data_IF_168097113077
#
_entry.id   IF_168097113077
#
_cell.length_a   1.000
_cell.length_b   1.000
_cell.length_c   1.000
_cell.angle_alpha   90.00
_cell.angle_beta   90.00
_cell.angle_gamma   90.00
#
_symmetry.space_group_name_H-M   'P 1'
#
loop_
_entity.id
_entity.type
_entity.pdbx_description
1 polymer ?
#
# COMPACT_ATOMS: atom_id res chain seq x y z
N UNK A 1 -2.73 8.49 -1.19
CA UNK A 1 -3.24 8.50 -2.25
C UNK A 1 -3.43 9.49 -2.88
N UNK A 2 -4.24 9.11 -4.28
CA UNK A 2 -4.70 10.36 -5.08
C UNK A 2 -6.22 11.14 -4.83
N UNK A 3 -6.46 12.43 -4.14
CA UNK A 3 -7.40 12.89 -3.74
C UNK A 3 -8.04 14.10 -4.75
N UNK A 4 -9.69 13.71 -4.71
CA UNK A 4 -10.28 15.32 -5.43
C UNK A 4 -11.16 14.38 -6.31
N UNK A 5 -10.60 13.15 -6.23
CA UNK A 5 -12.29 12.58 -7.98
C UNK A 5 -13.60 12.13 -6.64
N UNK A 6 -13.44 12.09 -5.91
CA UNK A 6 -14.87 11.51 -4.91
C UNK A 6 -14.86 9.89 -5.25
N UNK A 7 -16.04 9.99 -4.63
CA UNK A 7 -16.69 8.12 -5.15
C UNK A 7 -16.30 7.28 -4.18
N UNK A 8 -16.41 5.67 -4.30
CA UNK A 8 -15.76 5.36 -3.34
C UNK A 8 -14.20 4.77 -3.60
N UNK A 9 -13.70 4.70 -2.48
CA UNK A 9 -12.41 4.63 -2.76
C UNK A 9 -11.79 5.83 -3.41
N UNK A 10 -12.14 7.23 -3.38
CA UNK A 10 -12.14 8.06 -4.19
C UNK A 10 -11.34 7.73 -5.66
N UNK A 11 -12.27 7.34 -6.23
CA UNK A 11 -11.86 6.53 -7.53
C UNK A 11 -13.04 6.65 -8.39
N UNK A 12 -12.76 7.20 -10.25
CA UNK A 12 -13.01 7.09 -11.43
C UNK A 12 -12.26 6.53 -12.41
N UNK A 13 -12.86 5.44 -12.96
CA UNK A 13 -12.63 4.55 -14.23
C UNK A 13 -11.71 5.53 -15.45
N UNK A 14 -12.87 6.92 -15.36
CA UNK A 14 -12.57 7.84 -16.30
C UNK A 14 -11.47 8.76 -16.17
N UNK A 15 -11.27 8.77 -14.82
CA UNK A 15 -10.07 9.78 -14.33
C UNK A 15 -9.13 9.28 -13.43
N UNK A 16 -7.84 9.41 -14.61
CA UNK A 16 -6.96 8.36 -13.73
C UNK A 16 -5.73 9.53 -13.25
N UNK A 17 -5.06 9.23 -11.66
CA UNK A 17 -4.64 9.98 -11.40
C UNK A 17 -3.22 10.34 -11.65
N UNK A 18 -2.38 11.45 -11.69
CA UNK A 18 -1.62 12.32 -12.07
C UNK A 18 -1.71 12.88 -13.59
N UNK A 19 -2.74 12.46 -14.06
CA UNK A 19 -3.25 13.30 -15.38
C UNK A 19 -4.66 13.97 -14.95
N UNK A 20 -4.19 15.50 -15.72
CA UNK A 20 -5.47 16.54 -14.98
C UNK A 20 -6.96 16.15 -15.82
N UNK A 21 -7.86 16.37 -14.21
CA UNK A 21 -7.76 17.40 -13.42
C UNK A 21 -6.66 16.78 -11.72
N UNK A 22 -7.06 15.52 -11.67
CA UNK A 22 -5.87 14.84 -10.89
C UNK A 22 -4.38 15.01 -10.96
N UNK A 23 -3.62 15.92 -10.38
CA UNK A 23 -2.54 15.83 -10.65
C UNK A 23 -1.59 15.09 -8.98
N UNK A 24 -2.30 15.83 -8.19
CA UNK A 24 -1.87 16.23 -6.81
C UNK A 24 -2.57 14.52 -6.02
N UNK A 25 -1.61 13.98 -5.35
CA UNK A 25 -1.49 13.75 -3.95
C UNK A 25 -2.73 13.95 -2.97
N UNK A 26 -2.81 13.00 -2.11
CA UNK A 26 -3.93 13.71 -0.98
C UNK A 26 -2.61 14.48 -0.15
N UNK A 27 -3.06 15.33 0.73
CA UNK A 27 -2.02 16.15 2.20
C UNK A 27 -1.61 14.81 2.66
N UNK A 28 -2.51 13.73 3.29
CA UNK A 28 -2.13 12.45 3.95
C UNK A 28 -1.86 11.21 3.23
N UNK A 29 -1.47 10.82 2.57
CA UNK A 29 -1.27 9.28 1.85
C UNK A 29 -1.78 8.14 2.28
N UNK A 30 -0.68 8.52 3.89
CA UNK A 30 -0.94 7.22 4.73
C UNK A 30 -2.13 6.65 5.28
N UNK A 31 -3.36 7.51 5.61
CA UNK A 31 -4.43 7.81 6.04
C UNK A 31 -5.22 6.55 5.04
N UNK A 32 -5.14 6.12 3.73
CA UNK A 32 -5.84 6.00 2.53
C UNK A 32 -4.93 4.16 2.32
N UNK A 33 -5.98 3.56 2.03
CA UNK A 33 -6.00 2.57 1.73
C UNK A 33 -5.75 2.15 0.30
N UNK A 34 -5.93 2.89 -0.48
CA UNK A 34 -6.10 2.43 -1.65
C UNK A 34 -5.41 3.92 -2.50
N UNK A 35 -4.56 4.16 -3.23
CA UNK A 35 -4.17 4.98 -3.85
C UNK A 35 -4.77 5.09 -5.46
N UNK A 36 -5.00 5.24 -6.11
CA UNK A 36 -6.00 5.50 -7.16
C UNK A 36 -7.47 4.54 -7.38
N UNK A 37 -7.71 3.23 -6.09
CA UNK A 37 -8.38 2.52 -6.94
C UNK A 37 -8.52 1.18 -7.20
N UNK A 38 -6.50 1.34 -8.45
CA UNK A 38 -5.86 0.39 -8.35
C UNK A 38 -5.05 -0.83 -7.86
N UNK A 39 -4.14 0.97 -7.25
CA UNK A 39 -2.90 0.45 -6.56
C UNK A 39 -3.31 0.72 -4.63
N UNK A 40 -2.69 -0.33 -4.30
CA UNK A 40 -2.42 0.19 -2.76
C UNK A 40 -1.70 1.34 -2.02
N UNK A 41 -1.59 1.94 -1.19
CA UNK A 41 -1.01 3.31 -0.72
C UNK A 41 0.50 2.44 -0.32
N UNK A 42 1.44 3.08 0.14
CA UNK A 42 2.67 2.88 0.24
C UNK A 42 2.73 2.31 1.72
N UNK A 43 1.79 2.72 2.77
CA UNK A 43 2.15 2.21 4.02
C UNK A 43 1.13 1.09 3.87
N UNK A 44 0.31 0.37 3.12
CA UNK A 44 -0.42 -0.53 2.89
C UNK A 44 0.05 -1.84 2.01
N UNK A 45 1.55 -0.75 1.52
CA UNK A 45 2.09 -2.05 0.44
C UNK A 45 3.16 -2.32 1.33
N UNK A 46 3.95 -1.26 2.49
CA UNK A 46 4.55 -2.07 3.49
C UNK A 46 4.09 -2.97 4.40
N UNK A 47 3.11 -2.51 5.33
CA UNK A 47 2.09 -3.67 5.87
C UNK A 47 2.16 -4.91 5.28
N UNK A 48 1.76 -5.15 4.17
CA UNK A 48 1.45 -6.23 3.52
C UNK A 48 2.87 -6.90 3.02
N UNK A 49 3.89 -6.62 2.86
CA UNK A 49 5.16 -6.73 3.14
C UNK A 49 5.78 -7.29 4.33
N UNK A 50 5.54 -6.78 4.88
CA UNK A 50 6.05 -7.47 6.21
C UNK A 50 4.82 -8.31 7.14
N UNK A 51 3.82 -8.38 6.57
CA UNK A 51 3.22 -9.06 6.92
C UNK A 51 3.60 -11.03 6.24
N UNK A 52 3.50 -10.75 5.28
CA UNK A 52 3.52 -11.81 4.37
C UNK A 52 5.16 -12.45 4.51
N UNK A 53 5.86 -11.77 4.84
CA UNK A 53 7.22 -12.19 5.30
C UNK A 53 7.17 -12.51 6.53
N UNK A 54 6.67 -12.23 7.55
CA UNK A 54 6.30 -12.88 9.10
C UNK A 54 5.65 -13.75 9.13
N UNK A 55 4.70 -14.07 8.15
CA UNK A 55 3.95 -15.22 8.41
C UNK A 55 4.60 -16.73 7.29
N UNK A 56 5.39 -15.80 6.34
CA UNK A 56 6.93 -16.74 6.14
C UNK A 56 7.60 -17.34 6.92
N UNK A 57 8.09 -17.06 7.65
CA UNK A 57 8.67 -17.00 8.47
C UNK A 57 8.89 -17.57 9.77
N UNK A 58 7.29 -17.50 9.59
CA UNK A 58 6.75 -18.18 11.21
C UNK A 58 6.51 -19.51 10.57
N UNK A 59 6.18 -19.88 9.06
CA UNK A 59 5.72 -20.99 8.94
C UNK A 59 6.44 -21.75 8.15
N UNK A 60 7.84 -21.51 7.42
CA UNK A 60 8.90 -21.98 7.11
C UNK A 60 9.90 -22.59 8.31
N UNK A 61 10.28 -23.48 8.99
CA UNK A 61 10.68 -23.58 10.09
C UNK A 61 12.58 -22.87 9.65
N UNK A 62 13.18 -23.72 9.14
CA UNK A 62 14.37 -23.32 7.46
C UNK A 62 14.82 -21.85 7.66
N UNK A 63 13.08 -20.75 7.37
CA UNK A 63 13.81 -19.60 6.87
C UNK A 63 13.55 -18.61 8.44
N UNK A 64 12.68 -19.22 9.28
CA UNK A 64 13.28 -18.37 10.56
C UNK A 64 14.85 -18.52 11.21
N UNK A 65 15.24 -19.96 11.20
CA UNK A 65 17.03 -20.33 11.49
C UNK A 65 17.52 -19.62 10.93
N UNK A 66 17.54 -19.06 9.34
CA UNK A 66 18.77 -18.48 8.92
C UNK A 66 18.56 -16.50 9.38
N UNK A 67 17.72 -16.41 10.10
CA UNK A 67 18.08 -14.77 10.42
C UNK A 67 18.93 -14.85 11.65
N UNK A 68 19.35 -13.87 12.07
CA UNK A 68 20.13 -13.69 12.98
C UNK A 68 19.80 -13.52 14.36
N UNK A 69 19.98 -14.18 15.06
CA UNK A 69 18.82 -13.20 16.73
C UNK A 69 19.81 -12.04 16.90
N UNK A 70 18.72 -11.38 16.66
CA UNK A 70 19.15 -9.73 17.27
C UNK A 70 19.92 -9.81 18.49
N UNK A 71 21.15 -9.42 18.42
CA UNK A 71 21.62 -9.47 19.76
C UNK A 71 21.67 -7.68 20.00
#
# INVERSE_FOLDING_TARGET
ACCGIGGLYNYDPLIYCGYPPLKQSCNDPSSYISWDGIHYTEVVNKWLAHTVFEELMNTIPRLGSLCPSST
#
